data_IF_344010211861
#
_entry.id   IF_344010211861
#
_cell.length_a   1.000
_cell.length_b   1.000
_cell.length_c   1.000
_cell.angle_alpha   90.00
_cell.angle_beta   90.00
_cell.angle_gamma   90.00
#
_symmetry.space_group_name_H-M   'P 1'
#
loop_
_entity.id
_entity.type
_entity.pdbx_description
1 polymer ?
#
# COMPACT_ATOMS: atom_id res chain seq x y z
N UNK A 1 15.82 4.53 1.50
CA UNK A 1 15.61 5.85 0.81
C UNK A 1 14.64 5.26 -0.12
N UNK A 2 13.23 5.68 -0.25
CA UNK A 2 11.93 5.12 -1.09
C UNK A 2 12.08 5.40 -2.28
N UNK A 3 11.65 4.88 -3.57
CA UNK A 3 12.09 4.78 -4.71
C UNK A 3 10.99 6.08 -5.36
N UNK A 4 10.22 6.75 -4.62
CA UNK A 4 9.78 7.99 -4.60
C UNK A 4 10.71 8.87 -4.71
N UNK A 5 12.01 9.00 -3.70
CA UNK A 5 13.01 10.02 -3.39
C UNK A 5 14.03 9.98 -4.93
N UNK A 6 14.19 8.96 -5.83
CA UNK A 6 14.56 9.14 -6.85
C UNK A 6 14.05 10.07 -7.94
N UNK A 7 14.83 11.17 -8.58
CA UNK A 7 14.12 12.32 -9.05
C UNK A 7 13.68 11.71 -10.60
N UNK A 8 14.62 10.78 -11.34
CA UNK A 8 13.95 9.53 -12.70
C UNK A 8 11.96 8.95 -12.39
N UNK A 9 12.29 8.61 -11.13
CA UNK A 9 10.78 8.36 -10.67
C UNK A 9 10.02 9.28 -10.42
N UNK A 10 10.24 10.41 -10.16
CA UNK A 10 9.28 11.96 -10.00
C UNK A 10 8.81 12.35 -11.18
N UNK A 11 10.04 11.70 -12.35
CA UNK A 11 9.37 12.65 -13.59
C UNK A 11 8.55 11.62 -14.48
N UNK A 12 8.63 10.44 -14.11
CA UNK A 12 7.73 9.30 -14.70
C UNK A 12 5.90 9.30 -14.33
N UNK A 13 6.01 9.92 -12.91
CA UNK A 13 4.27 9.85 -12.37
C UNK A 13 3.31 10.88 -13.55
N UNK A 14 4.10 12.10 -13.50
CA UNK A 14 2.87 12.93 -14.54
C UNK A 14 2.73 12.46 -16.29
N UNK A 15 3.28 11.53 -16.71
CA UNK A 15 3.87 10.81 -17.82
C UNK A 15 3.11 9.99 -17.71
N UNK A 16 2.94 8.98 -17.15
CA UNK A 16 1.82 8.00 -16.86
C UNK A 16 0.42 8.08 -16.58
N UNK A 17 0.56 9.43 -15.89
CA UNK A 17 -0.80 10.03 -15.55
C UNK A 17 -1.68 10.47 -16.93
N UNK A 18 -0.64 11.28 -18.04
CA UNK A 18 -1.30 11.66 -19.29
C UNK A 18 -1.61 10.48 -20.08
N UNK A 19 -0.37 9.37 -20.03
CA UNK A 19 -1.03 8.27 -20.94
C UNK A 19 -2.04 7.44 -20.33
N UNK A 20 -2.53 7.09 -18.84
CA UNK A 20 -3.78 6.61 -19.17
C UNK A 20 -5.03 7.32 -18.82
N UNK A 21 -5.09 8.68 -19.02
CA UNK A 21 -5.61 9.68 -19.25
C UNK A 21 -6.13 9.81 -20.44
N UNK A 22 -5.10 9.78 -21.79
CA UNK A 22 -5.47 9.74 -22.67
C UNK A 22 -6.03 8.29 -23.43
N UNK A 23 -6.29 7.19 -22.30
CA UNK A 23 -6.65 5.70 -22.66
C UNK A 23 -7.84 6.03 -21.94
N UNK A 24 -8.65 6.72 -21.34
CA UNK A 24 -9.69 6.87 -21.01
C UNK A 24 -9.80 6.07 -19.46
N UNK A 25 -8.95 6.15 -18.79
CA UNK A 25 -8.68 5.83 -17.74
C UNK A 25 -8.47 6.75 -16.12
N UNK A 26 -9.86 6.61 -15.33
CA UNK A 26 -9.60 7.86 -14.32
C UNK A 26 -8.37 7.74 -13.29
N UNK A 27 -7.78 9.13 -13.59
CA UNK A 27 -6.58 8.73 -12.79
C UNK A 27 -6.57 10.07 -11.65
N UNK A 28 -6.33 9.33 -10.37
CA UNK A 28 -6.36 10.15 -9.32
C UNK A 28 -5.07 9.95 -8.20
N UNK A 29 -4.73 11.37 -7.74
CA UNK A 29 -3.42 11.46 -7.07
C UNK A 29 -3.82 11.38 -5.48
N UNK A 30 -3.39 11.15 -4.61
CA UNK A 30 -3.66 11.20 -3.08
C UNK A 30 -2.95 12.23 -2.19
N UNK A 31 -1.87 12.50 -3.42
CA UNK A 31 -1.31 13.70 -2.58
C UNK A 31 -1.43 14.69 -2.73
N UNK A 32 -1.04 16.08 -1.88
CA UNK A 32 -2.03 17.42 -1.62
C UNK A 32 -1.47 17.93 -2.79
N UNK A 33 -1.89 19.27 -3.60
CA UNK A 33 -2.89 20.02 -4.57
C UNK A 33 -1.12 21.02 -4.23
N UNK A 34 -0.68 21.31 -3.75
CA UNK A 34 0.36 22.13 -3.11
C UNK A 34 1.85 21.80 -4.35
N UNK A 35 1.60 20.66 -5.22
CA UNK A 35 2.63 20.36 -5.49
C UNK A 35 2.25 20.37 -7.57
N UNK A 36 1.32 20.94 -7.71
CA UNK A 36 0.40 20.72 -8.66
C UNK A 36 0.18 22.02 -9.30
N UNK A 37 0.43 22.12 -10.64
CA UNK A 37 0.34 23.34 -11.75
C UNK A 37 -1.42 23.63 -11.61
N UNK A 38 -1.81 25.01 -12.06
CA UNK A 38 -3.28 25.31 -11.68
C UNK A 38 -3.87 24.70 -12.92
N UNK A 39 -3.30 24.52 -13.55
CA UNK A 39 -4.76 23.25 -15.13
C UNK A 39 -4.85 21.88 -14.03
N UNK A 40 -4.49 21.51 -12.97
CA UNK A 40 -5.11 20.34 -12.66
C UNK A 40 -6.27 20.34 -11.78
N UNK A 41 -6.44 21.35 -11.66
CA UNK A 41 -7.62 21.76 -10.41
C UNK A 41 -8.79 21.48 -11.04
N UNK A 42 -9.37 21.38 -12.35
CA UNK A 42 -10.73 21.16 -12.94
C UNK A 42 -11.05 19.52 -12.76
N UNK A 43 -11.08 18.75 -12.29
CA UNK A 43 -11.04 17.68 -12.57
C UNK A 43 -11.19 16.33 -11.37
N UNK A 44 -11.15 17.22 -9.85
CA UNK A 44 -11.41 17.11 -8.42
C UNK A 44 -12.60 17.26 -8.04
N UNK A 45 -13.89 17.02 -7.01
CA UNK A 45 -14.72 17.36 -6.55
C UNK A 45 -13.87 18.35 -5.60
N UNK A 46 -14.31 19.83 -4.98
CA UNK A 46 -13.57 20.23 -4.33
C UNK A 46 -13.41 19.96 -2.91
N UNK A 47 -14.75 19.01 -2.27
CA UNK A 47 -14.66 18.62 -0.91
C UNK A 47 -13.70 17.57 -0.68
N UNK A 48 -13.22 16.27 -1.51
CA UNK A 48 -12.31 15.77 -1.96
C UNK A 48 -10.37 16.35 -1.28
N UNK A 49 -10.66 17.36 -2.32
CA UNK A 49 -9.47 18.28 -2.25
C UNK A 49 -9.46 18.81 -0.80
N UNK A 50 -10.10 19.18 -0.50
CA UNK A 50 -10.36 20.23 0.94
C UNK A 50 -10.09 19.21 2.60
N UNK A 51 -10.94 17.84 2.21
CA UNK A 51 -10.48 16.71 3.32
C UNK A 51 -9.43 16.76 3.22
N UNK A 52 -8.73 16.20 2.32
CA UNK A 52 -7.05 16.10 2.53
C UNK A 52 -6.08 17.06 2.85
N UNK A 53 -6.71 18.75 2.46
CA UNK A 53 -5.63 19.77 2.72
C UNK A 53 -5.82 19.80 3.80
N UNK A 54 -7.24 19.80 4.89
CA UNK A 54 -7.37 20.03 6.33
C UNK A 54 -6.41 18.68 6.99
N UNK A 55 -6.40 17.16 6.76
CA UNK A 55 -5.55 16.41 7.15
C UNK A 55 -4.04 16.47 7.17
N UNK A 56 -3.68 17.65 6.10
CA UNK A 56 -2.12 17.66 5.79
C UNK A 56 -1.23 19.41 6.40
N UNK A 57 -2.44 19.65 6.72
CA UNK A 57 -2.06 21.34 7.23
C UNK A 57 -1.79 21.36 8.73
N UNK A 58 -2.70 20.06 9.20
CA UNK A 58 -1.80 19.71 10.76
C UNK A 58 -1.10 19.21 10.85
N UNK A 59 -0.01 17.88 10.36
CA UNK A 59 1.35 17.49 10.42
C UNK A 59 2.19 17.75 9.04
N UNK A 60 3.68 18.04 9.58
CA UNK A 60 4.48 18.41 8.33
C UNK A 60 4.86 17.07 7.97
N UNK A 61 5.13 15.91 9.09
CA UNK A 61 4.75 14.27 8.48
C UNK A 61 5.09 14.17 6.94
N UNK A 62 6.03 13.89 6.10
CA UNK A 62 6.05 13.74 4.96
C UNK A 62 5.27 12.53 4.21
N UNK A 63 4.19 12.77 3.25
CA UNK A 63 3.51 11.41 2.43
C UNK A 63 4.47 10.96 1.70
N UNK A 64 4.98 9.66 2.04
CA UNK A 64 5.27 8.71 1.28
C UNK A 64 4.35 7.15 0.81
N UNK A 65 4.20 6.83 -0.45
CA UNK A 65 3.31 5.65 -0.72
C UNK A 65 3.89 5.47 -1.39
N UNK A 66 4.17 3.87 -2.04
CA UNK A 66 4.85 2.86 -2.65
C UNK A 66 3.32 1.95 -3.00
N UNK A 67 2.26 2.55 -3.09
CA UNK A 67 1.29 1.79 -3.93
C UNK A 67 0.84 0.31 -3.41
N UNK A 68 1.39 -0.74 -4.70
CA UNK A 68 1.43 -2.29 -4.39
C UNK A 68 2.04 -2.86 -3.66
N UNK A 69 3.49 -2.30 -3.66
CA UNK A 69 4.20 -3.16 -2.19
C UNK A 69 3.68 -3.11 -1.25
N UNK A 70 2.91 -2.20 -0.86
CA UNK A 70 2.60 -2.22 0.85
C UNK A 70 1.21 -1.80 0.23
N UNK A 71 0.56 -1.88 -0.59
CA UNK A 71 -1.04 -2.28 -0.79
C UNK A 71 -1.66 -3.02 -0.73
N UNK A 72 -2.51 -3.59 -0.58
CA UNK A 72 -3.35 -5.63 -1.16
C UNK A 72 -4.49 -5.25 -0.62
N UNK A 73 -5.27 -5.56 -1.63
CA UNK A 73 -6.68 -5.83 -1.56
C UNK A 73 -7.40 -6.83 -0.66
N UNK A 74 -8.02 -7.03 -0.04
CA UNK A 74 -8.58 -8.01 0.96
C UNK A 74 -9.14 -9.16 -0.33
N UNK A 75 -9.31 -10.47 -0.48
CA UNK A 75 -9.72 -11.14 -1.75
C UNK A 75 -11.21 -11.43 -0.87
N UNK A 76 -12.58 -10.89 -1.71
CA UNK A 76 -13.65 -11.24 -1.92
C UNK A 76 -14.49 -10.13 -0.29
N UNK A 77 -13.72 -9.44 0.05
CA UNK A 77 -13.79 -8.48 1.11
C UNK A 77 -13.85 -6.52 0.85
N UNK A 78 -14.40 -5.67 1.17
CA UNK A 78 -13.84 -4.99 0.85
C UNK A 78 -12.94 -4.27 1.84
N UNK A 79 -11.79 -4.95 1.88
CA UNK A 79 -10.88 -4.21 3.17
C UNK A 79 -9.99 -3.93 2.16
N UNK A 80 -8.60 -3.31 2.76
CA UNK A 80 -7.18 -3.57 2.52
C UNK A 80 -6.59 -3.40 3.57
N UNK A 81 -5.54 -4.28 3.25
CA UNK A 81 -4.25 -4.20 3.90
C UNK A 81 -3.19 -3.55 3.38
N UNK A 82 -2.22 -2.79 4.61
CA UNK A 82 -1.24 -1.60 4.15
C UNK A 82 -0.52 -1.93 4.98
N UNK A 83 1.09 -1.64 4.68
CA UNK A 83 2.27 -2.29 5.37
C UNK A 83 2.53 -0.41 5.92
N UNK A 84 3.31 -0.13 6.83
CA UNK A 84 3.50 1.27 6.89
C UNK A 84 5.21 0.99 7.74
N UNK A 85 5.79 2.02 7.69
CA UNK A 85 7.02 2.49 8.94
C UNK A 85 8.40 2.59 7.84
N UNK A 86 8.60 2.15 6.74
CA UNK A 86 9.66 2.37 5.87
C UNK A 86 9.44 2.96 4.93
N UNK A 87 8.20 2.93 3.76
CA UNK A 87 8.00 3.05 2.33
C UNK A 87 7.13 4.18 2.10
N UNK A 88 5.80 3.90 3.39
CA UNK A 88 4.63 4.05 3.35
C UNK A 88 4.57 5.03 4.58
N UNK A 89 4.00 5.84 4.79
CA UNK A 89 3.60 6.51 6.00
C UNK A 89 1.82 6.82 6.58
N UNK A 90 1.91 6.67 7.83
CA UNK A 90 1.06 6.63 8.20
C UNK A 90 -0.32 7.50 7.69
N UNK A 91 -0.06 8.88 7.37
CA UNK A 91 -0.61 9.93 7.04
C UNK A 91 -1.25 9.64 5.25
N UNK A 92 -0.42 8.55 5.12
CA UNK A 92 -0.70 8.30 3.20
C UNK A 92 -1.73 7.07 3.43
N UNK A 93 -1.44 6.46 4.76
CA UNK A 93 -2.94 5.34 4.81
C UNK A 93 -4.25 5.80 4.86
N UNK A 94 -4.26 6.62 5.57
CA UNK A 94 -5.50 7.63 6.25
C UNK A 94 -6.16 8.43 4.80
N UNK A 95 -5.06 9.07 3.82
CA UNK A 95 -5.52 9.34 3.16
C UNK A 95 -6.12 8.52 2.19
N UNK A 96 -5.49 7.48 1.67
CA UNK A 96 -6.06 5.98 1.09
C UNK A 96 -7.11 5.63 1.19
N UNK A 97 -7.61 5.42 2.78
CA UNK A 97 -8.42 4.91 2.76
C UNK A 97 -10.14 6.60 2.83
N UNK A 98 -9.67 8.01 3.29
CA UNK A 98 -10.24 8.20 3.18
C UNK A 98 -11.25 9.12 1.68
N UNK A 99 -10.15 8.64 0.82
CA UNK A 99 -10.11 8.25 -0.80
C UNK A 99 -11.13 7.32 -1.09
N UNK A 100 -10.63 5.89 -0.85
CA UNK A 100 -11.33 4.72 -1.36
C UNK A 100 -12.40 4.74 -0.15
N UNK A 101 -13.18 5.56 0.56
CA UNK A 101 -14.04 4.94 1.41
C UNK A 101 -13.79 3.43 2.12
N UNK A 102 -13.02 2.79 1.61
CA UNK A 102 -12.87 1.37 2.20
C UNK A 102 -11.96 1.22 3.21
N UNK A 103 -12.22 0.68 4.72
CA UNK A 103 -11.46 -0.19 5.77
C UNK A 103 -9.90 -0.03 5.48
N UNK A 104 -8.96 0.45 5.70
CA UNK A 104 -7.35 -0.03 5.65
C UNK A 104 -7.08 -0.28 7.23
N UNK A 105 -6.62 -1.76 6.95
CA UNK A 105 -5.96 -2.19 8.02
C UNK A 105 -4.52 -1.80 8.00
N UNK A 106 -3.69 -1.32 8.72
CA UNK A 106 -2.20 -0.96 8.80
C UNK A 106 -1.65 -1.55 9.81
N UNK A 107 -0.70 -2.55 8.98
CA UNK A 107 0.61 -3.59 9.59
C UNK A 107 1.55 -2.39 9.55
N UNK A 108 2.36 -2.62 10.91
CA UNK A 108 3.59 -1.57 11.19
C UNK A 108 4.71 -2.60 10.72
N UNK A 109 5.23 -2.64 9.85
CA UNK A 109 6.85 -2.94 9.77
C UNK A 109 7.77 -3.39 10.60
N UNK A 110 8.38 -3.83 11.01
CA UNK A 110 9.43 -4.41 12.23
C UNK A 110 10.94 -4.09 11.29
N UNK A 111 11.05 -4.81 10.77
CA UNK A 111 12.60 -5.46 9.83
C UNK A 111 12.49 -4.35 8.46
N UNK A 112 14.01 -3.65 8.35
CA UNK A 112 14.22 -2.93 7.07
C UNK A 112 14.66 -3.76 6.02
N UNK A 113 15.08 -4.79 5.97
CA UNK A 113 15.58 -5.97 5.27
C UNK A 113 13.98 -5.94 4.52
N UNK A 114 12.55 -6.13 4.75
CA UNK A 114 11.25 -6.63 4.31
C UNK A 114 10.52 -4.90 4.46
N UNK A 115 10.93 -4.00 3.33
CA UNK A 115 10.70 -2.46 3.97
C UNK A 115 9.22 -2.07 3.30
N UNK A 116 8.63 -3.33 2.19
CA UNK A 116 7.49 -3.72 1.73
C UNK A 116 6.62 -4.56 2.40
N UNK A 117 5.28 -4.55 2.40
CA UNK A 117 4.17 -5.61 3.21
C UNK A 117 4.35 -6.66 2.22
N UNK A 118 4.78 -6.51 0.46
CA UNK A 118 4.70 -7.83 -0.20
C UNK A 118 5.70 -8.72 0.12
N UNK A 119 6.89 -8.09 1.01
CA UNK A 119 7.67 -8.72 1.35
C UNK A 119 7.53 -9.85 2.06
N UNK A 120 6.72 -9.59 3.25
CA UNK A 120 6.73 -10.68 4.40
C UNK A 120 5.16 -10.85 4.35
N UNK A 121 4.21 -10.18 3.85
CA UNK A 121 2.52 -11.09 3.42
C UNK A 121 2.09 -11.18 2.85
N UNK A 122 1.50 -12.39 1.80
CA UNK A 122 0.72 -12.66 0.85
C UNK A 122 -0.49 -13.57 1.46
N UNK A 123 -1.77 -12.65 0.39
CA UNK A 123 -2.96 -13.45 0.57
C UNK A 123 -3.18 -14.29 0.18
N UNK A 124 -3.25 -15.68 -0.28
CA UNK A 124 -3.33 -16.13 -0.91
C UNK A 124 -4.80 -16.88 -1.27
N UNK A 125 -5.86 -16.45 -0.64
CA UNK A 125 -7.44 -16.27 -0.57
C UNK A 125 -7.92 -15.38 -0.05
N UNK A 126 -9.47 -15.92 0.86
CA UNK A 126 -10.06 -14.73 1.73
C UNK A 126 -9.89 -15.08 3.53
N UNK A 127 -9.87 -16.40 3.50
CA UNK A 127 -9.14 -17.01 4.93
C UNK A 127 -7.92 -17.44 4.76
N UNK A 128 -6.85 -17.47 3.87
CA UNK A 128 -5.46 -17.84 4.27
C UNK A 128 -4.90 -16.74 3.78
N UNK A 129 -3.30 -16.69 4.75
CA UNK A 129 -2.27 -15.97 4.51
C UNK A 129 -1.53 -16.42 4.44
N UNK A 130 0.36 -16.27 4.04
CA UNK A 130 1.78 -16.59 4.43
C UNK A 130 1.97 -15.32 5.01
N UNK A 131 2.63 -14.89 5.77
CA UNK A 131 3.66 -14.42 6.34
C UNK A 131 4.85 -14.72 6.89
N UNK A 132 5.78 -13.80 7.51
CA UNK A 132 6.86 -13.75 8.41
C UNK A 132 6.41 -13.18 9.04
N UNK A 133 6.26 -14.23 11.00
CA UNK A 133 5.96 -13.43 11.91
C UNK A 133 6.39 -11.94 12.40
N UNK A 134 8.15 -12.22 12.26
CA UNK A 134 8.90 -11.01 12.66
C UNK A 134 9.07 -9.77 12.07
N UNK A 135 8.41 -9.51 10.99
CA UNK A 135 8.13 -8.48 10.39
C UNK A 135 6.84 -7.42 10.86
N UNK A 136 6.19 -7.94 12.09
CA UNK A 136 5.30 -7.33 12.64
C UNK A 136 5.10 -7.08 14.01
N UNK A 137 4.86 -6.11 14.40
CA UNK A 137 4.60 -5.72 15.63
C UNK A 137 3.61 -6.70 16.15
N UNK A 138 2.93 -6.71 17.91
CA UNK A 138 2.18 -7.80 18.28
C UNK A 138 0.49 -7.26 17.70
N UNK A 139 0.46 -5.85 17.79
CA UNK A 139 -0.34 -6.06 17.16
C UNK A 139 -0.94 -6.30 15.88
N UNK A 140 -0.15 -6.36 14.86
CA UNK A 140 -0.38 -6.66 13.43
C UNK A 140 -0.33 -7.89 14.03
N UNK A 141 0.20 -8.93 14.04
CA UNK A 141 -0.28 -9.74 14.26
C UNK A 141 -1.35 -10.36 14.67
N UNK A 142 -1.85 -10.25 15.81
CA UNK A 142 -3.45 -10.27 16.17
C UNK A 142 -4.03 -9.69 15.60
N UNK A 143 -4.10 -8.49 14.84
CA UNK A 143 -5.02 -8.44 13.43
C UNK A 143 -4.81 -9.41 11.93
N UNK A 144 -3.90 -9.99 12.00
CA UNK A 144 -3.61 -11.10 10.91
C UNK A 144 -4.41 -12.59 11.50
N UNK A 145 -3.99 -12.85 12.79
CA UNK A 145 -4.80 -13.62 13.53
C UNK A 145 -6.47 -14.10 13.97
N UNK A 146 -6.67 -12.58 13.44
CA UNK A 146 -8.30 -12.35 13.61
C UNK A 146 -8.72 -12.52 12.30
N UNK A 147 -8.30 -12.01 11.33
CA UNK A 147 -8.88 -12.22 9.61
C UNK A 147 -8.86 -13.23 8.96
N UNK A 148 -7.86 -13.67 9.49
CA UNK A 148 -7.29 -15.35 8.61
C UNK A 148 -7.57 -16.53 9.80
N UNK A 149 -8.40 -17.56 9.16
CA UNK A 149 -8.42 -18.75 9.44
C UNK A 149 -6.98 -19.56 9.71
N UNK A 150 -6.60 -19.57 8.55
CA UNK A 150 -5.38 -20.34 8.22
C UNK A 150 -4.46 -19.40 8.31
N UNK A 151 -3.10 -19.05 8.88
CA UNK A 151 -1.93 -18.33 8.74
C UNK A 151 -0.32 -19.12 8.59
N UNK A 152 0.08 -18.92 7.33
CA UNK A 152 1.31 -20.35 7.35
C UNK A 152 2.42 -19.33 7.47
N UNK A 153 3.25 -19.71 8.38
CA UNK A 153 4.41 -18.73 8.93
C UNK A 153 5.70 -19.24 8.38
N UNK A 154 6.18 -18.29 7.36
CA UNK A 154 7.62 -18.81 6.46
C UNK A 154 8.85 -18.57 7.45
N UNK A 155 9.63 -19.14 7.90
CA UNK A 155 10.94 -18.74 8.27
C UNK A 155 11.63 -17.82 7.95
N UNK A 156 12.86 -17.59 8.49
CA UNK A 156 13.56 -16.58 8.32
C UNK A 156 14.52 -16.19 7.18
N UNK A 157 14.81 -18.20 7.05
CA UNK A 157 16.11 -18.29 5.16
C UNK A 157 15.12 -18.25 4.28
N UNK A 158 13.76 -18.91 3.96
CA UNK A 158 12.85 -19.00 2.87
C UNK A 158 12.02 -17.32 2.67
N UNK A 159 12.19 -16.73 3.97
CA UNK A 159 12.23 -14.92 3.96
C UNK A 159 12.49 -14.39 2.81
N UNK A 160 14.00 -14.35 3.17
CA UNK A 160 15.04 -13.46 3.18
C UNK A 160 15.99 -13.70 1.63
N UNK A 161 16.59 -15.25 1.84
CA UNK A 161 16.97 -15.63 0.53
C UNK A 161 16.00 -16.32 -0.80
N UNK A 162 14.56 -16.70 -0.39
CA UNK A 162 13.81 -16.58 -1.87
C UNK A 162 13.07 -15.69 -1.59
N UNK A 163 12.53 -14.97 -1.09
CA UNK A 163 11.62 -13.96 -0.97
C UNK A 163 10.01 -14.93 -0.94
N UNK A 164 9.81 -15.59 -0.64
CA UNK A 164 8.42 -16.67 -0.43
C UNK A 164 7.01 -15.86 0.18
N UNK A 165 7.11 -15.08 0.52
CA UNK A 165 6.00 -13.86 0.81
C UNK A 165 6.04 -13.12 -0.26
N UNK A 166 6.86 -12.78 -1.26
CA UNK A 166 6.43 -11.99 -2.79
C UNK A 166 5.87 -12.94 -3.81
N UNK A 167 4.87 -13.90 -3.23
CA UNK A 167 4.27 -14.26 -4.20
C UNK A 167 3.29 -13.85 -4.74
N UNK A 168 2.83 -14.80 -5.80
CA UNK A 168 1.14 -14.36 -6.76
C UNK A 168 0.29 -15.29 -6.45
N UNK A 169 -0.67 -15.00 -5.39
CA UNK A 169 -1.67 -15.95 -5.26
C UNK A 169 -3.00 -16.06 -7.06
N UNK A 170 -3.26 -17.04 -7.08
CA UNK A 170 -4.15 -17.45 -8.89
C UNK A 170 -5.28 -18.01 -8.34
N UNK A 171 -6.19 -17.71 -8.87
CA UNK A 171 -7.56 -18.53 -9.21
C UNK A 171 -7.41 -20.25 -9.12
N UNK A 172 -7.68 -20.66 -8.58
CA UNK A 172 -7.86 -22.46 -8.48
C UNK A 172 -6.87 -22.88 -7.55
N UNK A 173 -6.51 -22.21 -6.45
CA UNK A 173 -5.08 -22.48 -5.45
C UNK A 173 -4.03 -22.87 -6.40
N UNK A 174 -3.97 -22.14 -6.74
CA UNK A 174 -2.45 -22.23 -7.68
C UNK A 174 -1.52 -20.79 -7.11
N UNK A 175 -0.47 -20.75 -6.52
CA UNK A 175 0.49 -20.03 -6.42
C UNK A 175 1.97 -20.10 -7.10
N UNK A 176 2.47 -19.10 -7.64
CA UNK A 176 3.47 -18.58 -8.47
C UNK A 176 4.51 -17.97 -7.08
N UNK A 177 5.44 -18.70 -6.86
CA UNK A 177 6.36 -18.24 -5.80
C UNK A 177 7.68 -17.56 -6.82
N UNK A 178 8.51 -16.42 -6.08
CA UNK A 178 9.39 -15.69 -6.83
C UNK A 178 10.27 -17.11 -7.61
#
# INVERSE_FOLDING_TARGET
MGAMRSPMRRSEVPYLHQVLAHKGYPVHSIFPVNQRNEEDQKTISQQTVNAANKMVETDKTPLFFEGMGDVQWHPERSLIWAGHGFRTSMPALEALAAFTRVPVISLRLQDERLYHLDTCFCMLDEQTVMIYPRAFDEVGLELIHHFFDVVLEIDERETLESFTCNATAMAGRRVLLP
#
